data_IF_240948322195
#
_entry.id   IF_240948322195
#
_cell.length_a   1.000
_cell.length_b   1.000
_cell.length_c   1.000
_cell.angle_alpha   90.00
_cell.angle_beta   90.00
_cell.angle_gamma   90.00
#
_symmetry.space_group_name_H-M   'P 1'
#
loop_
_entity.id
_entity.type
_entity.pdbx_description
1 polymer ?
#
# COMPACT_ATOMS: atom_id res chain seq x y z
N UNK A 1 -46.34 -22.65 7.06
CA UNK A 1 -44.95 -22.70 5.71
C UNK A 1 -44.77 -20.80 5.85
N UNK A 2 -45.44 -20.24 6.40
CA UNK A 2 -45.35 -19.18 5.83
C UNK A 2 -43.72 -18.66 6.49
N UNK A 3 -43.50 -19.09 7.68
CA UNK A 3 -42.48 -19.39 8.63
C UNK A 3 -41.08 -20.14 8.25
N UNK A 4 -41.24 -20.62 7.63
CA UNK A 4 -39.91 -20.98 6.49
C UNK A 4 -39.40 -19.65 5.44
N UNK A 5 -41.07 -19.50 4.33
CA UNK A 5 -40.39 -18.47 3.50
C UNK A 5 -39.96 -17.00 4.46
N UNK A 6 -39.99 -16.62 5.35
CA UNK A 6 -39.52 -15.69 6.00
C UNK A 6 -38.08 -15.96 6.41
N UNK A 7 -37.86 -16.97 7.11
CA UNK A 7 -36.31 -17.31 7.05
C UNK A 7 -35.39 -17.41 5.95
N UNK A 8 -35.74 -17.94 4.79
CA UNK A 8 -35.06 -17.91 3.88
C UNK A 8 -35.03 -16.25 2.84
N UNK A 9 -35.94 -16.29 3.42
CA UNK A 9 -35.69 -14.38 2.63
C UNK A 9 -34.84 -13.86 3.54
N UNK A 10 -35.01 -13.63 4.68
CA UNK A 10 -34.02 -12.96 6.07
C UNK A 10 -32.63 -13.67 5.54
N UNK A 11 -32.64 -14.95 5.52
CA UNK A 11 -31.04 -15.48 5.03
C UNK A 11 -30.76 -14.99 4.16
N UNK A 12 -31.26 -14.72 2.99
CA UNK A 12 -30.96 -14.29 1.63
C UNK A 12 -30.75 -12.41 1.26
N UNK A 13 -31.00 -11.84 2.34
CA UNK A 13 -30.40 -10.48 2.77
C UNK A 13 -29.07 -10.32 3.29
N UNK A 14 -28.60 -11.58 4.11
CA UNK A 14 -27.28 -11.02 4.82
C UNK A 14 -26.20 -11.65 3.92
N UNK A 15 -26.57 -11.96 2.71
CA UNK A 15 -25.32 -12.63 1.62
C UNK A 15 -25.30 -11.45 1.13
N UNK A 16 -25.94 -10.68 0.79
CA UNK A 16 -26.20 -9.96 0.16
C UNK A 16 -25.20 -8.30 0.48
N UNK A 17 -25.35 -8.11 1.62
CA UNK A 17 -24.39 -7.09 2.16
C UNK A 17 -22.42 -7.63 2.75
N UNK A 18 -22.71 -8.60 2.09
CA UNK A 18 -20.55 -8.62 2.31
C UNK A 18 -19.77 -8.44 1.24
N UNK A 19 -20.38 -7.46 0.16
CA UNK A 19 -18.94 -7.34 -1.08
C UNK A 19 -18.71 -6.10 -1.21
N UNK A 20 -18.95 -5.12 -0.28
CA UNK A 20 -18.81 -3.40 -0.88
C UNK A 20 -17.16 -3.02 0.10
N UNK A 21 -16.32 -3.63 0.89
CA UNK A 21 -15.04 -3.47 1.52
C UNK A 21 -14.01 -3.14 0.57
N UNK A 22 -13.74 -3.55 -0.36
CA UNK A 22 -12.60 -3.71 -1.18
C UNK A 22 -12.03 -2.53 -2.16
N UNK A 23 -12.73 -2.00 -2.39
CA UNK A 23 -12.91 -0.63 -2.89
C UNK A 23 -12.19 0.93 -2.20
N UNK A 24 -12.49 0.76 -0.93
CA UNK A 24 -12.15 1.75 0.23
C UNK A 24 -10.85 2.09 0.65
N UNK A 25 -9.73 1.07 0.35
CA UNK A 25 -8.41 0.61 0.52
C UNK A 25 -7.52 1.22 -0.51
N UNK A 26 -8.26 1.04 -1.66
CA UNK A 26 -7.05 1.52 -2.43
C UNK A 26 -6.66 3.20 -2.88
N UNK A 27 -7.90 4.29 -2.28
CA UNK A 27 -7.56 5.41 -1.60
C UNK A 27 -7.18 6.09 -0.41
N UNK A 28 -6.44 5.35 0.29
CA UNK A 28 -6.19 5.30 1.66
C UNK A 28 -4.35 4.73 1.42
N UNK A 29 -3.27 5.71 1.94
CA UNK A 29 -2.05 5.79 1.94
C UNK A 29 -2.13 6.18 3.59
N UNK A 30 -1.68 5.07 4.15
CA UNK A 30 -0.84 4.47 5.22
C UNK A 30 0.34 4.75 5.65
N UNK A 31 0.73 4.96 6.73
CA UNK A 31 2.45 5.14 7.31
C UNK A 31 2.76 5.81 6.45
N UNK A 32 2.66 6.86 6.32
CA UNK A 32 3.59 8.23 5.47
C UNK A 32 4.36 9.08 6.70
N UNK A 33 5.36 8.41 6.23
CA UNK A 33 7.07 9.00 7.67
C UNK A 33 7.23 10.24 6.91
N UNK A 34 7.37 11.56 7.53
CA UNK A 34 8.03 12.67 7.54
C UNK A 34 9.13 13.25 8.65
N UNK A 35 10.18 13.27 8.38
CA UNK A 35 10.60 13.97 9.31
C UNK A 35 11.44 15.48 9.41
N UNK A 36 11.90 16.19 10.03
CA UNK A 36 11.98 18.05 10.12
C UNK A 36 13.02 18.06 11.14
N UNK A 37 14.10 18.51 10.91
CA UNK A 37 14.96 19.32 12.18
C UNK A 37 14.01 20.69 12.70
N UNK A 38 13.90 20.21 14.16
CA UNK A 38 13.39 21.55 14.75
C UNK A 38 14.17 22.50 15.35
N UNK A 39 13.87 23.56 13.97
CA UNK A 39 14.85 25.10 14.12
C UNK A 39 13.33 26.10 14.74
N UNK A 40 14.12 27.38 14.67
CA UNK A 40 14.02 28.30 15.04
C UNK A 40 12.68 28.98 14.09
N UNK A 41 12.53 28.17 13.18
CA UNK A 41 11.36 28.57 12.13
C UNK A 41 10.67 27.02 11.84
N UNK A 42 10.88 26.31 12.50
CA UNK A 42 9.37 25.27 12.72
C UNK A 42 8.18 25.03 12.30
N UNK A 43 7.51 24.91 11.63
CA UNK A 43 6.08 24.58 11.34
C UNK A 43 5.67 23.50 11.02
N UNK A 44 4.79 23.08 11.99
CA UNK A 44 4.59 21.55 11.71
C UNK A 44 3.14 21.77 10.71
N UNK A 45 2.02 22.54 10.39
CA UNK A 45 1.45 22.42 8.88
C UNK A 45 2.09 22.42 7.89
N UNK A 46 3.83 22.68 7.90
CA UNK A 46 4.72 22.62 6.55
C UNK A 46 5.00 21.13 7.09
N UNK A 47 5.10 20.55 7.41
CA UNK A 47 5.41 18.74 7.89
C UNK A 47 4.22 18.31 7.64
N UNK A 48 2.82 18.42 8.05
CA UNK A 48 1.69 17.84 7.38
C UNK A 48 1.62 17.77 5.73
N UNK A 49 2.13 19.27 5.13
CA UNK A 49 1.19 19.83 3.80
C UNK A 49 2.83 19.14 2.52
N UNK A 50 3.93 18.63 3.33
CA UNK A 50 4.89 17.58 3.05
C UNK A 50 4.33 16.04 3.03
N UNK A 51 3.77 15.51 4.14
CA UNK A 51 3.25 14.28 4.46
C UNK A 51 1.79 14.53 3.48
N UNK A 52 1.53 15.21 2.89
CA UNK A 52 0.27 15.09 2.05
C UNK A 52 0.61 15.03 0.46
N UNK A 53 1.82 15.93 0.18
CA UNK A 53 2.33 15.66 -1.25
C UNK A 53 3.34 14.16 -1.70
N UNK A 54 3.52 14.06 -0.55
CA UNK A 54 4.42 12.58 -0.47
C UNK A 54 3.05 11.67 -0.32
N UNK A 55 1.77 11.52 0.37
CA UNK A 55 0.58 10.44 0.47
C UNK A 55 0.46 10.62 -1.28
N UNK A 56 -0.15 12.05 -1.87
CA UNK A 56 -0.14 12.03 -2.93
C UNK A 56 0.62 11.70 -4.19
N UNK A 57 1.63 11.60 -4.11
CA UNK A 57 2.72 10.99 -4.99
C UNK A 57 2.49 9.33 -4.79
N UNK A 58 2.54 8.81 -3.66
CA UNK A 58 2.58 7.32 -3.24
C UNK A 58 1.18 6.84 -4.21
N UNK A 59 -0.09 7.73 -3.58
CA UNK A 59 -1.14 7.43 -4.34
C UNK A 59 -1.35 7.61 -6.09
N UNK A 60 -0.60 8.45 -6.53
CA UNK A 60 -0.68 8.06 -7.92
C UNK A 60 0.13 7.13 -8.54
N UNK A 61 1.34 7.01 -7.54
CA UNK A 61 1.85 5.60 -8.34
C UNK A 61 1.43 4.71 -8.38
N UNK A 62 0.27 4.18 -7.78
CA UNK A 62 -0.84 3.09 -7.51
C UNK A 62 -1.51 3.31 -8.99
N UNK A 63 -2.39 4.43 -8.85
CA UNK A 63 -3.31 4.47 -10.16
C UNK A 63 -2.83 5.08 -11.53
N UNK A 64 -2.09 5.34 -11.34
CA UNK A 64 -1.55 5.77 -13.21
C UNK A 64 -0.53 5.32 -13.60
N UNK A 65 -0.29 5.31 -15.20
CA UNK A 65 0.88 4.65 -15.82
C UNK A 65 1.59 5.43 -16.02
N UNK A 66 3.31 5.37 -15.69
CA UNK A 66 4.76 5.89 -15.07
C UNK A 66 4.70 6.98 -16.41
N UNK A 67 4.14 6.83 -17.83
CA UNK A 67 4.10 7.58 -18.90
C UNK A 67 3.23 8.74 -18.45
N UNK A 68 2.42 8.62 -17.35
CA UNK A 68 1.61 9.68 -17.15
C UNK A 68 1.79 10.89 -16.09
N UNK A 69 3.15 10.10 -15.70
CA UNK A 69 3.51 10.60 -13.86
C UNK A 69 3.98 12.04 -14.40
N UNK A 70 4.52 12.39 -15.23
CA UNK A 70 5.23 13.70 -15.89
C UNK A 70 4.09 15.02 -15.71
N UNK A 71 2.54 14.50 -15.99
CA UNK A 71 1.24 15.36 -15.78
C UNK A 71 1.17 15.81 -14.49
N UNK A 72 1.27 15.19 -13.98
CA UNK A 72 1.17 15.17 -12.34
C UNK A 72 2.36 15.88 -11.17
N UNK A 73 3.18 16.18 -11.49
CA UNK A 73 4.12 16.50 -10.71
C UNK A 73 4.37 17.98 -10.27
N UNK A 74 3.90 18.91 -11.19
CA UNK A 74 3.81 20.36 -11.06
C UNK A 74 1.47 20.32 -9.92
N UNK A 75 1.21 19.33 -9.82
CA UNK A 75 -0.02 19.78 -9.33
C UNK A 75 0.57 20.48 -7.48
N UNK A 76 -0.10 21.53 -7.72
CA UNK A 76 -0.58 22.46 -6.53
C UNK A 76 -1.01 21.80 -5.34
N UNK A 77 -0.07 22.32 -3.95
CA UNK A 77 -0.41 21.41 -2.65
C UNK A 77 -1.98 22.19 -2.43
N UNK A 78 -2.73 22.96 -3.19
CA UNK A 78 -4.48 23.35 -2.56
C UNK A 78 -5.21 22.71 -3.37
N UNK A 79 -4.68 22.10 -4.55
CA UNK A 79 -5.15 20.62 -5.39
C UNK A 79 -5.52 19.30 -4.77
N UNK A 80 -4.13 19.39 -4.00
CA UNK A 80 -4.19 17.52 -3.38
C UNK A 80 -5.10 17.78 -1.83
N UNK A 81 -4.68 19.03 -1.39
CA UNK A 81 -5.93 19.29 -0.03
C UNK A 81 -7.37 18.96 -0.68
N UNK A 82 -7.97 19.71 -1.61
CA UNK A 82 -8.68 19.59 -2.18
C UNK A 82 -9.55 18.31 -2.29
N UNK A 83 -8.22 17.15 -2.76
CA UNK A 83 -8.86 16.20 -3.00
C UNK A 83 -8.60 15.02 -1.52
N UNK A 84 -8.35 15.41 -0.86
CA UNK A 84 -8.27 14.99 0.72
C UNK A 84 -9.78 14.93 1.48
N UNK A 85 -9.87 13.68 1.60
CA UNK A 85 -10.96 13.64 2.31
C UNK A 85 -10.86 13.43 4.20
N UNK A 86 -10.25 12.81 4.63
CA UNK A 86 -9.84 12.84 5.85
C UNK A 86 -8.47 12.80 6.19
N UNK A 87 -7.29 12.60 6.54
CA UNK A 87 -6.21 12.43 7.91
C UNK A 87 -6.13 12.11 9.17
N UNK A 88 -5.43 11.31 9.45
CA UNK A 88 -4.71 10.91 10.86
C UNK A 88 -3.24 11.48 11.08
N UNK A 89 -3.09 11.55 12.23
CA UNK A 89 -1.26 11.56 12.94
C UNK A 89 -1.57 10.15 13.62
N UNK A 90 -0.66 9.05 13.52
CA UNK A 90 -0.70 7.87 13.65
C UNK A 90 0.54 7.80 14.89
N UNK A 91 1.40 8.87 14.67
CA UNK A 91 2.38 8.72 15.46
C UNK A 91 3.17 10.13 15.40
N UNK A 92 3.54 10.66 16.62
CA UNK A 92 4.22 11.94 16.33
C UNK A 92 5.39 11.98 17.88
N UNK A 93 6.57 12.18 16.87
CA UNK A 93 7.44 11.99 18.02
C UNK A 93 8.67 13.12 17.84
N UNK A 94 9.20 13.54 19.16
CA UNK A 94 10.20 14.47 18.87
C UNK A 94 11.13 13.85 19.69
N UNK A 95 12.75 13.73 19.01
CA UNK A 95 13.99 12.79 19.23
C UNK A 95 15.46 13.63 18.99
N UNK A 96 16.11 14.09 19.54
CA UNK A 96 17.35 14.78 18.93
C UNK A 96 16.82 15.91 18.33
N UNK A 97 16.37 16.90 18.33
CA UNK A 97 15.74 17.82 17.96
C UNK A 97 15.27 17.93 16.56
N UNK A 98 14.68 16.37 15.97
CA UNK A 98 14.21 16.09 15.36
C UNK A 98 12.79 16.35 15.47
N UNK A 99 11.75 16.25 14.45
CA UNK A 99 10.41 15.96 14.84
C UNK A 99 9.69 14.89 13.51
N UNK A 100 9.24 13.76 14.16
CA UNK A 100 9.04 12.92 13.29
C UNK A 100 7.04 12.77 13.68
N UNK A 101 6.89 12.65 12.53
CA UNK A 101 5.37 12.17 12.57
C UNK A 101 5.05 11.31 10.91
N UNK A 102 4.06 10.15 11.96
CA UNK A 102 3.57 9.22 10.70
C UNK A 102 2.20 9.51 10.35
N UNK A 103 1.80 9.94 9.25
CA UNK A 103 0.35 10.23 8.72
C UNK A 103 -0.50 8.95 8.52
N UNK A 104 -1.63 8.73 7.91
CA UNK A 104 -2.92 8.40 7.30
C UNK A 104 -3.22 9.29 6.60
N UNK A 105 -3.31 9.56 4.95
CA UNK A 105 -4.17 9.98 4.08
C UNK A 105 -5.28 9.08 3.51
N UNK A 106 -6.32 9.62 3.53
CA UNK A 106 -7.47 9.28 2.85
C UNK A 106 -7.97 10.18 1.61
N UNK A 107 -7.99 9.44 0.65
CA UNK A 107 -8.31 10.89 -0.84
C UNK A 107 -9.66 10.17 -0.84
N UNK A 108 -10.42 11.58 -1.58
CA UNK A 108 -11.62 11.50 -2.10
C UNK A 108 -11.90 10.71 -3.57
N UNK A 109 -11.90 9.48 -3.32
CA UNK A 109 -12.24 8.84 -5.10
C UNK A 109 -12.72 9.72 -6.49
N UNK A 110 -13.85 10.16 -6.05
CA UNK A 110 -14.12 11.18 -7.02
C UNK A 110 -13.46 12.65 -7.52
N UNK A 111 -12.94 12.98 -6.69
CA UNK A 111 -12.11 13.96 -6.92
C UNK A 111 -10.75 13.88 -7.49
N UNK A 112 -10.67 12.76 -7.18
CA UNK A 112 -9.39 12.25 -7.67
C UNK A 112 -9.57 11.78 -9.26
N UNK A 113 -10.34 11.24 -9.53
CA UNK A 113 -10.94 10.71 -10.58
C UNK A 113 -11.06 12.34 -11.51
N UNK A 114 -12.26 12.99 -11.06
CA UNK A 114 -12.30 14.23 -11.63
C UNK A 114 -10.89 15.27 -12.15
N UNK A 115 -9.90 15.32 -11.40
CA UNK A 115 -8.90 15.48 -11.16
C UNK A 115 -8.23 15.19 -12.05
N UNK A 116 -7.45 13.52 -12.18
CA UNK A 116 -7.14 12.47 -13.60
C UNK A 116 -7.74 12.77 -14.84
N UNK A 117 -9.04 13.11 -15.07
CA UNK A 117 -9.75 13.33 -16.17
C UNK A 117 -9.10 14.88 -16.78
N UNK A 118 -9.06 15.73 -15.83
CA UNK A 118 -9.04 17.43 -16.49
C UNK A 118 -7.56 17.26 -17.06
N UNK A 119 -6.52 16.22 -16.58
CA UNK A 119 -5.08 16.08 -17.21
C UNK A 119 -4.94 15.49 -18.37
N UNK A 120 -5.96 14.55 -18.81
CA UNK A 120 -6.49 13.79 -19.81
C UNK A 120 -5.59 12.31 -19.58
N UNK A 121 -5.70 12.49 -17.96
CA UNK A 121 -5.03 10.96 -17.09
C UNK A 121 -6.31 9.64 -17.34
N UNK A 122 -6.20 8.67 -17.41
CA UNK A 122 -7.00 7.70 -17.23
C UNK A 122 -6.58 6.66 -16.03
N UNK A 123 -7.02 6.32 -14.78
CA UNK A 123 -6.77 6.18 -14.00
C UNK A 123 -6.68 4.33 -14.15
N UNK A 124 -5.95 3.32 -13.84
CA UNK A 124 -6.08 2.29 -13.11
C UNK A 124 -6.54 1.97 -12.06
N UNK A 125 -7.03 0.98 -11.93
CA UNK A 125 -7.40 0.40 -10.09
C UNK A 125 -6.88 -0.41 -10.56
N UNK A 126 -5.66 -0.38 -9.10
CA UNK A 126 -4.33 -1.48 -8.81
C UNK A 126 -4.81 -2.68 -8.50
N UNK A 127 -5.16 -3.80 -9.74
CA UNK A 127 -5.31 -5.17 -9.19
C UNK A 127 -3.91 -5.89 -8.19
N UNK A 128 -4.17 -6.31 -7.15
CA UNK A 128 -3.23 -7.13 -6.56
C UNK A 128 -2.65 -8.15 -7.37
N UNK A 129 -1.80 -8.69 -7.54
CA UNK A 129 -1.45 -9.85 -8.60
C UNK A 129 -0.41 -10.93 -7.52
N UNK A 130 -0.75 -11.72 -7.01
CA UNK A 130 -0.13 -12.79 -6.47
C UNK A 130 1.23 -13.71 -6.96
N UNK A 131 2.43 -13.68 -6.76
CA UNK A 131 3.87 -14.39 -7.44
C UNK A 131 4.25 -15.03 -6.58
N UNK A 132 4.55 -16.30 -6.99
CA UNK A 132 5.19 -17.16 -6.41
C UNK A 132 6.97 -16.82 -6.33
N UNK A 133 6.93 -16.68 -5.19
CA UNK A 133 8.67 -16.25 -5.26
C UNK A 133 9.50 -16.90 -4.41
N UNK A 134 10.77 -17.76 -5.00
CA UNK A 134 11.43 -18.65 -4.44
C UNK A 134 13.04 -17.47 -4.48
N UNK A 135 12.91 -17.95 -3.26
CA UNK A 135 14.50 -17.07 -2.74
C UNK A 135 15.72 -18.26 -3.14
N UNK A 136 16.66 -17.74 -3.94
CA UNK A 136 17.80 -19.09 -3.97
C UNK A 136 19.21 -18.07 -3.71
N UNK A 137 19.79 -18.62 -2.84
CA UNK A 137 21.00 -18.16 -2.56
C UNK A 137 22.13 -19.33 -2.40
N UNK A 138 22.98 -18.85 -3.33
CA UNK A 138 24.18 -19.37 -3.57
C UNK A 138 25.35 -19.59 -2.57
N UNK A 139 25.85 -20.39 -1.82
CA UNK A 139 26.99 -20.36 -1.09
C UNK A 139 28.21 -20.76 -1.91
N UNK A 140 28.93 -19.74 -2.61
CA UNK A 140 30.07 -20.04 -3.27
C UNK A 140 31.45 -20.99 -2.60
N UNK A 141 31.49 -20.83 -0.94
CA UNK A 141 32.52 -21.68 -0.44
C UNK A 141 31.84 -22.96 -0.44
N UNK A 142 30.85 -23.49 -0.16
CA UNK A 142 30.06 -24.38 0.16
C UNK A 142 29.88 -25.34 -1.15
N UNK A 143 29.96 -24.41 -2.22
CA UNK A 143 29.22 -24.97 -3.87
C UNK A 143 27.45 -25.63 -3.48
N UNK A 144 26.76 -24.87 -2.66
CA UNK A 144 25.41 -25.71 -2.03
C UNK A 144 24.24 -24.06 -2.36
N UNK A 145 23.53 -25.15 -2.69
CA UNK A 145 22.14 -24.37 -2.74
C UNK A 145 21.20 -24.20 -1.63
N UNK A 146 21.15 -22.36 -1.08
CA UNK A 146 20.26 -22.72 0.17
C UNK A 146 19.15 -22.07 -0.29
N UNK A 147 18.11 -22.94 -0.01
CA UNK A 147 16.37 -22.62 -0.03
C UNK A 147 15.92 -22.95 1.58
N UNK A 148 14.84 -22.50 1.36
CA UNK A 148 13.77 -22.54 2.42
C UNK A 148 14.41 -21.93 3.63
N UNK A 149 14.36 -22.56 4.99
CA UNK A 149 15.00 -22.60 6.35
C UNK A 149 16.40 -22.33 6.13
N UNK A 150 16.79 -22.94 5.21
CA UNK A 150 18.41 -22.61 5.16
C UNK A 150 18.93 -21.07 5.14
N UNK A 151 17.53 -20.47 4.11
CA UNK A 151 17.62 -18.98 3.49
C UNK A 151 17.26 -18.18 4.31
N UNK A 152 18.09 -16.88 4.92
CA UNK A 152 17.79 -16.27 5.81
C UNK A 152 16.74 -15.12 5.20
N UNK A 153 17.01 -14.73 3.85
CA UNK A 153 15.96 -13.94 3.19
C UNK A 153 14.71 -14.67 2.83
N UNK A 154 14.28 -16.27 3.06
CA UNK A 154 13.17 -17.01 3.10
C UNK A 154 12.43 -16.75 4.90
N UNK A 155 13.32 -17.10 5.73
CA UNK A 155 12.94 -16.81 6.91
C UNK A 155 12.79 -15.50 7.20
N UNK A 156 13.03 -14.26 6.88
CA UNK A 156 12.76 -13.19 7.55
C UNK A 156 11.57 -11.93 6.28
N UNK A 157 11.03 -12.71 5.95
CA UNK A 157 10.26 -12.29 4.20
C UNK A 157 9.18 -11.62 4.82
N UNK A 158 8.60 -12.27 6.23
CA UNK A 158 7.24 -12.05 6.34
C UNK A 158 7.61 -11.25 7.70
N UNK A 159 8.45 -10.74 7.89
CA UNK A 159 8.86 -9.22 8.63
C UNK A 159 8.97 -8.14 7.95
N UNK A 160 8.95 -8.21 7.00
CA UNK A 160 8.75 -6.81 6.11
C UNK A 160 7.50 -6.60 5.33
N UNK A 161 6.66 -7.55 5.82
CA UNK A 161 4.97 -6.69 5.02
C UNK A 161 4.38 -6.08 5.77
N UNK A 162 4.50 -4.75 6.48
CA UNK A 162 4.15 -3.96 6.49
C UNK A 162 3.63 -2.43 5.80
N UNK A 163 3.78 -3.00 4.32
CA UNK A 163 3.89 -1.81 3.27
C UNK A 163 2.84 -2.47 2.36
N UNK A 164 1.89 -1.52 1.69
CA UNK A 164 1.04 -1.56 0.79
C UNK A 164 1.75 -2.35 -0.81
N UNK A 165 1.66 -3.51 -0.88
CA UNK A 165 2.54 -3.79 -2.45
C UNK A 165 1.10 -4.22 -3.34
N UNK A 166 1.57 -3.90 -4.75
CA UNK A 166 0.93 -4.48 -5.39
C UNK A 166 0.71 -6.08 -5.96
N UNK A 167 1.75 -5.88 -5.35
CA UNK A 167 2.55 -7.73 -5.72
C UNK A 167 2.61 -8.57 -4.53
N UNK A 168 1.46 -9.49 -4.59
CA UNK A 168 1.61 -10.41 -3.42
C UNK A 168 2.39 -11.57 -3.28
N UNK A 169 3.69 -11.76 -2.71
CA UNK A 169 4.55 -12.18 -2.46
C UNK A 169 4.41 -13.39 -1.94
N UNK A 170 4.16 -15.07 -2.67
CA UNK A 170 3.60 -16.08 -1.83
C UNK A 170 5.21 -16.87 -1.81
N UNK A 171 5.77 -17.06 -0.40
CA UNK A 171 6.71 -18.17 -0.68
C UNK A 171 6.26 -19.90 -0.93
N UNK A 172 6.95 -19.99 -1.65
CA UNK A 172 6.63 -21.59 -1.55
C UNK A 172 7.08 -22.59 0.08
N UNK A 173 5.90 -23.46 -0.15
CA UNK A 173 6.33 -24.42 1.27
C UNK A 173 7.66 -24.98 1.14
N UNK A 174 8.12 -25.68 2.43
CA UNK A 174 9.01 -26.50 2.53
C UNK A 174 8.97 -27.84 1.81
N UNK A 175 8.88 -27.99 0.59
CA UNK A 175 8.55 -29.58 -0.07
C UNK A 175 10.15 -30.21 -0.89
N UNK A 176 9.83 -31.50 -0.30
CA UNK A 176 10.90 -32.25 -0.81
C UNK A 176 11.08 -32.11 -2.13
N UNK A 177 9.87 -32.48 -2.90
CA UNK A 177 9.69 -32.34 -4.02
C UNK A 177 9.84 -31.16 -5.05
N UNK A 178 9.55 -29.70 -4.71
CA UNK A 178 10.41 -28.54 -5.24
C UNK A 178 11.47 -28.55 -4.84
N UNK A 179 12.45 -28.75 -3.50
CA UNK A 179 13.72 -28.67 -3.89
C UNK A 179 14.23 -29.97 -4.99
N UNK A 180 14.16 -30.80 -4.71
CA UNK A 180 14.39 -31.77 -6.27
C UNK A 180 14.64 -31.28 -7.28
N UNK A 181 13.44 -30.15 -7.65
CA UNK A 181 13.36 -29.62 -8.98
C UNK A 181 13.78 -28.75 -9.13
N UNK A 182 14.39 -27.63 -7.92
CA UNK A 182 15.11 -26.95 -7.85
C UNK A 182 16.86 -27.10 -8.12
N UNK A 183 17.42 -28.20 -7.88
CA UNK A 183 18.44 -28.57 -7.93
C UNK A 183 18.82 -29.74 -9.09
N UNK A 184 17.76 -29.96 -9.52
CA UNK A 184 17.77 -30.71 -10.90
C UNK A 184 18.71 -29.87 -11.90
#
# INVERSE_FOLDING_TARGET
NSYIFFFVFLSLNIFFFSTIKVEAKAFKIDNIEISQPFEINFDKRKVIDKGFKKAFSELMLFIINSSDQNKIKQTKLNEIKGMIDTFSIKQEKFIDEVYYVKLGVTFNKKKVFHFLESKNIFPSIPVKKKILFIPIVIDENRRDLLVFSNNKIFDNWNIVQESFHLIDYILPTEDLEDLNLIKS
#
